data_IF_818675358557
#
_entry.id   IF_818675358557
#
_cell.length_a   1.000
_cell.length_b   1.000
_cell.length_c   1.000
_cell.angle_alpha   90.00
_cell.angle_beta   90.00
_cell.angle_gamma   90.00
#
_symmetry.space_group_name_H-M   'P 1'
#
loop_
_entity.id
_entity.type
_entity.pdbx_description
1 polymer ?
#
# COMPACT_ATOMS: atom_id res chain seq x y z
N UNK A 1 -26.12 -0.36 8.58
CA UNK A 1 -27.34 -1.54 8.00
C UNK A 1 -28.16 -0.84 7.12
N UNK A 2 -28.65 0.21 6.45
CA UNK A 2 -29.09 0.64 5.42
C UNK A 2 -28.58 -0.07 3.88
N UNK A 3 -26.94 -0.11 3.73
CA UNK A 3 -26.46 -0.21 2.62
C UNK A 3 -26.07 -1.88 2.19
N UNK A 4 -26.37 -2.53 3.62
CA UNK A 4 -26.13 -4.33 3.76
C UNK A 4 -27.60 -4.49 2.99
N UNK A 5 -29.03 -3.39 2.50
CA UNK A 5 -30.13 -4.26 2.23
C UNK A 5 -30.26 -3.81 0.89
N UNK A 6 -29.83 -2.68 0.64
CA UNK A 6 -29.86 -2.03 -1.03
C UNK A 6 -28.36 -2.97 -1.78
N UNK A 7 -27.60 -3.45 -1.24
CA UNK A 7 -26.45 -3.93 -1.86
C UNK A 7 -27.00 -5.40 -2.46
N UNK A 8 -28.48 -5.94 -1.37
CA UNK A 8 -29.06 -7.55 -2.45
C UNK A 8 -30.15 -6.91 -3.37
N UNK A 9 -30.26 -5.48 -3.90
CA UNK A 9 -30.91 -5.66 -5.12
C UNK A 9 -29.97 -5.65 -6.49
N UNK A 10 -30.77 -6.19 -7.31
CA UNK A 10 -29.86 -7.05 -8.57
C UNK A 10 -29.48 -5.72 -9.24
N UNK A 11 -30.46 -4.94 -9.61
CA UNK A 11 -30.42 -3.21 -10.26
C UNK A 11 -28.75 -2.62 -9.71
N UNK A 12 -29.15 -2.90 -8.39
CA UNK A 12 -28.01 -1.41 -7.49
C UNK A 12 -26.12 -2.65 -8.02
N UNK A 13 -26.56 -4.37 -7.80
CA UNK A 13 -25.31 -5.02 -7.74
C UNK A 13 -24.63 -4.83 -9.37
N UNK A 14 -25.93 -4.59 -10.42
CA UNK A 14 -25.45 -4.66 -11.92
C UNK A 14 -25.47 -2.91 -12.45
N UNK A 15 -25.30 -2.14 -11.51
CA UNK A 15 -25.02 -0.51 -11.35
C UNK A 15 -23.64 -0.38 -10.97
N UNK A 16 -23.19 -1.22 -9.90
CA UNK A 16 -21.95 -1.31 -9.24
C UNK A 16 -20.73 -1.95 -10.43
N UNK A 17 -21.66 -3.00 -10.67
CA UNK A 17 -20.50 -3.92 -11.90
C UNK A 17 -20.15 -2.86 -13.13
N UNK A 18 -21.13 -2.20 -13.73
CA UNK A 18 -21.01 -1.76 -14.82
C UNK A 18 -20.16 -0.44 -14.39
N UNK A 19 -20.53 0.39 -13.40
CA UNK A 19 -19.55 1.53 -12.85
C UNK A 19 -18.28 0.46 -12.43
N UNK A 20 -17.90 -0.18 -11.51
CA UNK A 20 -16.36 -0.78 -11.02
C UNK A 20 -15.99 -1.01 -12.23
N UNK A 21 -16.33 -2.09 -13.47
CA UNK A 21 -15.26 -2.23 -14.77
C UNK A 21 -14.99 -1.43 -15.62
N UNK A 22 -15.79 -0.36 -15.86
CA UNK A 22 -15.87 0.71 -16.50
C UNK A 22 -14.14 1.61 -15.54
N UNK A 23 -14.38 1.77 -14.57
CA UNK A 23 -13.23 2.40 -13.77
C UNK A 23 -12.01 1.44 -14.18
N UNK A 24 -12.18 0.25 -13.83
CA UNK A 24 -11.08 -0.70 -13.56
C UNK A 24 -10.22 -0.83 -15.50
N UNK A 25 -11.40 -1.14 -16.20
CA UNK A 25 -10.54 -0.84 -17.27
C UNK A 25 -10.01 0.56 -18.08
N UNK A 26 -10.62 1.65 -17.32
CA UNK A 26 -10.18 2.76 -17.85
C UNK A 26 -8.93 2.97 -17.06
N UNK A 27 -8.99 2.29 -15.64
CA UNK A 27 -7.25 2.48 -14.98
C UNK A 27 -6.28 1.68 -16.11
N UNK A 28 -6.41 0.75 -16.49
CA UNK A 28 -6.10 -0.29 -17.41
C UNK A 28 -4.79 0.41 -18.71
N UNK A 29 -5.72 0.63 -19.37
CA UNK A 29 -6.16 1.72 -20.70
C UNK A 29 -5.23 2.91 -20.32
N UNK A 30 -5.02 3.45 -18.94
CA UNK A 30 -4.04 4.48 -18.46
C UNK A 30 -3.18 3.83 -18.60
N UNK A 31 -2.67 3.21 -17.86
CA UNK A 31 -1.73 2.42 -17.86
C UNK A 31 -0.21 2.03 -19.14
N UNK A 32 -1.77 1.62 -20.15
CA UNK A 32 -1.14 0.94 -21.41
C UNK A 32 -0.54 2.24 -22.36
N UNK A 33 -0.85 3.36 -21.92
CA UNK A 33 -0.12 4.60 -22.81
C UNK A 33 0.68 5.77 -21.50
N UNK A 34 1.00 5.20 -20.32
CA UNK A 34 2.24 5.07 -19.56
C UNK A 34 3.39 5.35 -20.04
N UNK A 35 4.22 6.06 -19.78
CA UNK A 35 6.19 6.10 -20.20
C UNK A 35 6.11 5.74 -18.01
N UNK A 36 6.26 4.13 -18.60
CA UNK A 36 6.91 3.46 -17.16
C UNK A 36 8.39 4.07 -16.41
N UNK A 37 9.16 4.62 -17.45
CA UNK A 37 10.40 4.94 -16.80
C UNK A 37 10.29 6.37 -16.08
N UNK A 38 9.27 7.37 -17.33
CA UNK A 38 9.31 8.58 -16.45
C UNK A 38 8.44 8.80 -15.00
N UNK A 39 7.54 7.58 -15.12
CA UNK A 39 6.73 7.56 -13.74
C UNK A 39 7.48 7.10 -12.64
N UNK A 40 8.31 5.89 -12.90
CA UNK A 40 8.76 5.61 -11.86
C UNK A 40 9.68 6.32 -11.23
N UNK A 41 10.38 6.96 -11.95
CA UNK A 41 11.71 8.68 -11.10
C UNK A 41 10.25 9.78 -10.75
N UNK A 42 9.65 9.76 -11.28
CA UNK A 42 8.41 11.17 -10.58
C UNK A 42 8.09 10.80 -9.21
N UNK A 43 7.78 9.07 -9.33
CA UNK A 43 7.19 8.31 -7.54
C UNK A 43 8.43 8.32 -6.87
N UNK A 44 9.57 7.97 -7.12
CA UNK A 44 10.53 8.10 -6.59
C UNK A 44 10.41 9.33 -6.45
N UNK A 45 10.80 10.78 -6.75
CA UNK A 45 11.36 11.86 -6.42
C UNK A 45 10.08 12.19 -5.62
N UNK A 46 9.00 11.87 -5.98
CA UNK A 46 7.98 12.40 -4.85
C UNK A 46 7.64 11.73 -3.59
N UNK A 47 8.36 10.64 -3.36
CA UNK A 47 8.44 9.97 -1.74
C UNK A 47 9.59 10.27 -1.44
N UNK A 48 10.91 11.40 -2.03
CA UNK A 48 12.08 11.36 -1.76
C UNK A 48 11.68 12.82 -0.69
N UNK A 49 11.32 13.70 -1.74
CA UNK A 49 10.41 14.92 -1.62
C UNK A 49 9.60 15.51 -0.43
N UNK A 50 8.66 14.15 -0.20
CA UNK A 50 7.72 14.08 1.08
C UNK A 50 8.94 13.81 1.99
N UNK A 51 9.50 12.42 2.02
CA UNK A 51 10.00 12.16 3.38
C UNK A 51 11.56 12.96 3.90
N UNK A 52 11.74 14.40 3.12
CA UNK A 52 13.24 14.93 3.16
C UNK A 52 13.13 15.65 4.78
N UNK A 53 11.71 15.64 5.43
CA UNK A 53 12.19 16.20 6.73
C UNK A 53 12.56 15.05 7.79
N UNK A 54 11.81 13.95 7.16
CA UNK A 54 12.62 12.82 8.34
C UNK A 54 13.61 12.69 8.91
N UNK A 55 14.16 11.47 9.33
CA UNK A 55 15.67 11.29 10.37
C UNK A 55 16.04 10.84 8.85
N UNK A 56 15.49 9.89 8.33
CA UNK A 56 15.92 8.97 7.73
C UNK A 56 16.38 10.05 5.78
N UNK A 57 15.70 11.07 5.63
CA UNK A 57 15.83 12.07 4.98
C UNK A 57 16.73 13.00 5.49
N UNK A 58 17.00 13.44 5.99
CA UNK A 58 18.33 14.50 6.78
C UNK A 58 19.64 13.71 6.72
N UNK A 59 19.88 12.30 7.25
CA UNK A 59 20.72 11.87 7.49
C UNK A 59 21.47 11.23 5.88
N UNK A 60 20.25 11.09 4.64
CA UNK A 60 20.72 10.94 3.58
C UNK A 60 20.24 12.11 2.44
N UNK A 61 20.38 13.46 3.00
CA UNK A 61 20.49 14.53 2.10
C UNK A 61 19.28 14.67 0.99
N UNK A 62 18.26 14.01 1.26
CA UNK A 62 17.24 13.84 0.64
C UNK A 62 16.79 15.32 -0.08
N UNK A 63 16.95 16.45 0.53
CA UNK A 63 16.66 17.65 -0.16
C UNK A 63 17.58 18.35 -1.10
N UNK A 64 18.53 17.42 -1.41
CA UNK A 64 19.70 17.56 -2.78
C UNK A 64 19.28 16.16 -3.68
N UNK A 65 18.73 15.45 -3.61
CA UNK A 65 18.27 14.30 -4.49
C UNK A 65 17.13 14.96 -5.56
N UNK A 66 17.87 14.99 -6.69
CA UNK A 66 16.97 15.70 -7.75
C UNK A 66 16.91 14.69 -9.20
N UNK A 67 17.78 13.39 -8.81
CA UNK A 67 17.56 12.36 -10.04
C UNK A 67 17.65 10.59 -9.53
N UNK A 68 17.57 9.75 -10.16
CA UNK A 68 17.61 8.51 -9.79
C UNK A 68 19.06 8.14 -9.46
N UNK A 69 20.06 8.78 -10.21
CA UNK A 69 20.81 8.40 -9.89
C UNK A 69 22.01 9.59 -8.60
N UNK A 70 21.04 10.33 -8.16
CA UNK A 70 21.83 11.26 -7.06
C UNK A 70 20.66 10.47 -5.81
N UNK A 71 19.36 9.51 -5.56
CA UNK A 71 19.35 8.75 -5.02
C UNK A 71 19.87 7.53 -4.49
N UNK A 72 20.52 6.54 -5.73
CA UNK A 72 21.74 5.65 -5.95
C UNK A 72 23.02 6.18 -4.51
N UNK A 73 23.14 6.86 -5.09
CA UNK A 73 24.67 7.38 -4.61
C UNK A 73 24.63 7.62 -3.17
N UNK A 74 23.03 7.99 -2.30
CA UNK A 74 23.41 8.19 -1.04
C UNK A 74 22.41 7.39 -0.41
N UNK A 75 22.05 6.79 -1.24
CA UNK A 75 20.86 5.63 -0.39
C UNK A 75 21.02 4.31 -0.73
N UNK A 76 22.00 3.95 0.46
CA UNK A 76 22.46 1.96 0.38
C UNK A 76 21.40 1.07 0.03
N UNK A 77 21.39 0.25 -0.22
CA UNK A 77 20.22 -1.08 0.16
C UNK A 77 20.71 -1.42 1.53
N UNK A 78 19.81 -1.92 1.76
CA UNK A 78 19.29 -2.13 3.47
C UNK A 78 18.40 -3.57 3.57
N UNK A 79 18.77 -4.00 5.22
CA UNK A 79 17.48 -5.33 5.05
C UNK A 79 16.54 -4.38 6.21
N UNK A 80 15.66 -4.98 6.71
CA UNK A 80 14.61 -4.97 7.31
C UNK A 80 14.55 -4.73 8.63
N UNK A 81 16.11 -5.25 9.01
CA UNK A 81 17.06 -5.73 10.32
C UNK A 81 17.53 -4.45 10.33
N UNK A 82 17.87 -3.71 9.38
CA UNK A 82 18.62 -2.54 9.33
C UNK A 82 17.88 -1.08 9.92
N UNK A 83 16.70 -0.97 9.02
CA UNK A 83 15.84 -0.43 9.45
C UNK A 83 15.11 -0.79 10.81
N UNK A 84 15.00 -1.63 11.10
CA UNK A 84 14.37 -1.87 12.57
C UNK A 84 15.50 -1.20 13.65
N UNK A 85 16.75 -1.61 13.55
CA UNK A 85 18.03 -1.46 14.46
C UNK A 85 17.78 -0.15 14.67
N UNK A 86 18.05 1.01 13.02
CA UNK A 86 18.42 2.32 13.21
C UNK A 86 17.41 3.23 13.26
N UNK A 87 16.11 3.04 13.34
CA UNK A 87 15.36 3.47 12.94
C UNK A 87 13.77 3.23 13.54
N UNK A 88 13.48 2.49 14.01
CA UNK A 88 12.28 2.24 14.34
C UNK A 88 12.05 1.40 15.72
N UNK A 89 13.36 0.69 16.32
CA UNK A 89 13.07 0.24 17.85
C UNK A 89 13.26 0.82 18.70
N UNK A 90 13.89 2.11 18.66
CA UNK A 90 14.20 3.12 19.67
C UNK A 90 12.93 4.04 20.35
N UNK A 91 11.91 4.11 18.75
CA UNK A 91 10.57 4.84 19.37
C UNK A 91 9.33 3.84 18.38
N UNK A 92 9.53 2.57 18.58
CA UNK A 92 8.49 1.77 18.73
C UNK A 92 7.51 1.87 19.54
N UNK A 93 5.93 1.63 19.43
CA UNK A 93 5.52 1.89 18.15
C UNK A 93 5.73 3.15 17.33
N UNK A 94 6.04 4.33 17.94
CA UNK A 94 5.54 5.47 17.19
C UNK A 94 6.82 5.99 16.64
N UNK A 95 6.53 5.55 15.32
CA UNK A 95 7.75 5.70 14.37
C UNK A 95 7.94 7.21 13.32
N UNK A 96 6.93 7.82 13.68
CA UNK A 96 6.65 9.06 13.36
C UNK A 96 7.69 9.96 13.10
N UNK A 97 8.35 10.63 11.67
CA UNK A 97 9.30 11.13 11.38
C UNK A 97 10.76 10.19 11.08
N UNK A 98 10.37 9.15 11.86
CA UNK A 98 11.70 8.15 11.59
C UNK A 98 12.62 8.09 10.00
N UNK A 99 11.02 7.24 9.30
CA UNK A 99 11.42 6.97 7.97
C UNK A 99 10.26 8.14 7.22
N UNK A 100 9.32 8.43 7.59
CA UNK A 100 8.27 8.48 7.09
C UNK A 100 7.64 9.51 7.92
N UNK A 101 6.97 10.99 7.19
CA UNK A 101 6.41 12.03 7.66
C UNK A 101 5.54 11.66 8.81
N UNK A 102 4.31 10.64 8.33
CA UNK A 102 3.09 10.18 9.38
C UNK A 102 3.43 9.75 10.09
N UNK A 103 3.05 9.74 10.90
CA UNK A 103 2.55 8.35 12.13
C UNK A 103 1.44 6.83 11.18
N UNK A 104 2.34 5.70 11.22
CA UNK A 104 1.62 4.70 10.80
C UNK A 104 0.26 4.24 11.64
N UNK A 105 -1.07 4.25 11.33
CA UNK A 105 -1.97 4.17 12.24
C UNK A 105 -1.78 2.04 12.60
N UNK A 106 -1.30 1.24 11.88
CA UNK A 106 -1.48 -0.03 11.57
C UNK A 106 -0.02 -0.50 11.25
N UNK A 107 0.62 -1.72 12.03
CA UNK A 107 1.85 -2.45 11.49
C UNK A 107 0.81 -3.87 11.06
N UNK A 108 1.32 -4.47 10.28
CA UNK A 108 0.98 -5.54 9.36
C UNK A 108 2.17 -6.34 9.94
N UNK A 109 1.86 -7.78 10.25
CA UNK A 109 2.86 -8.81 10.72
C UNK A 109 3.02 -9.53 9.94
N UNK A 110 4.14 -9.82 9.51
CA UNK A 110 4.91 -11.20 8.23
C UNK A 110 5.94 -12.13 9.38
N UNK A 111 5.57 -12.95 9.33
CA UNK A 111 6.34 -14.45 9.94
C UNK A 111 7.72 -14.03 9.28
N UNK A 112 8.47 -14.03 9.61
CA UNK A 112 10.17 -14.09 8.99
C UNK A 112 10.11 -15.29 8.93
N UNK A 113 10.38 -15.68 7.94
CA UNK A 113 10.87 -17.03 7.13
C UNK A 113 12.31 -16.79 7.87
N UNK A 114 12.54 -17.93 8.63
CA UNK A 114 14.02 -18.46 9.02
C UNK A 114 14.43 -18.17 10.62
N UNK A 115 13.91 -16.77 11.53
CA UNK A 115 14.77 -16.47 12.37
C UNK A 115 13.63 -16.22 14.20
N UNK A 116 12.38 -16.75 13.48
CA UNK A 116 11.20 -16.51 14.64
C UNK A 116 11.13 -15.23 15.26
N UNK A 117 11.42 -14.35 14.44
CA UNK A 117 10.72 -13.03 15.01
C UNK A 117 9.97 -12.03 13.97
N UNK A 118 8.89 -11.71 14.40
CA UNK A 118 7.78 -11.05 13.78
C UNK A 118 8.53 -9.91 12.98
N UNK A 119 8.14 -9.40 12.46
CA UNK A 119 8.48 -7.96 11.57
C UNK A 119 7.02 -7.16 11.60
N UNK A 120 7.34 -6.02 11.98
CA UNK A 120 6.33 -5.02 12.01
C UNK A 120 6.17 -4.35 10.75
N UNK A 121 5.70 -4.19 9.72
CA UNK A 121 5.68 -3.34 8.41
C UNK A 121 4.62 -2.18 8.58
N UNK A 122 4.94 -1.01 8.50
CA UNK A 122 3.95 0.17 8.47
C UNK A 122 3.24 0.56 7.81
N UNK A 123 1.79 0.47 8.12
CA UNK A 123 0.45 0.60 6.67
C UNK A 123 -0.02 1.94 7.12
N UNK A 124 0.18 2.76 6.26
CA UNK A 124 -0.23 3.84 6.19
C UNK A 124 -1.80 3.92 4.86
N UNK A 125 -1.97 5.16 5.17
CA UNK A 125 -3.25 5.78 4.37
C UNK A 125 -3.11 5.58 2.83
N UNK A 126 -1.73 6.49 2.35
CA UNK A 126 -1.22 5.93 1.06
C UNK A 126 -0.99 4.73 0.46
N UNK A 127 -0.45 3.66 1.38
CA UNK A 127 0.26 2.31 0.99
C UNK A 127 -1.64 1.61 0.75
N UNK A 128 -2.88 2.07 1.57
CA UNK A 128 -3.48 1.20 1.24
C UNK A 128 -4.52 2.04 0.16
N UNK A 129 -3.85 3.19 -0.05
CA UNK A 129 -4.79 4.15 -1.31
C UNK A 129 -3.76 3.12 -2.79
N UNK A 130 -3.02 3.20 -2.70
CA UNK A 130 -2.07 2.78 -3.33
C UNK A 130 -2.36 0.48 -3.92
N UNK A 131 -2.81 -0.20 -2.67
CA UNK A 131 -3.19 -1.48 -3.02
C UNK A 131 -4.98 -1.13 -3.52
N UNK A 132 -5.62 -0.25 -3.12
CA UNK A 132 -6.62 0.17 -3.80
C UNK A 132 -6.80 0.27 -5.58
N UNK A 133 -5.90 0.76 -5.87
CA UNK A 133 -5.21 0.94 -7.04
C UNK A 133 -4.85 -0.40 -8.10
N UNK A 134 -4.29 -1.06 -6.82
CA UNK A 134 -3.68 -2.30 -7.37
C UNK A 134 -4.91 -3.14 -8.15
N UNK A 135 -5.82 -3.12 -7.08
CA UNK A 135 -7.01 -3.84 -6.93
C UNK A 135 -8.12 -3.33 -8.13
N UNK A 136 -7.73 -2.40 -8.59
CA UNK A 136 -8.43 -1.67 -9.95
C UNK A 136 -7.67 -2.87 -11.21
N UNK A 137 -6.96 -2.32 -10.85
CA UNK A 137 -5.57 -2.79 -12.24
C UNK A 137 -5.80 -4.44 -12.40
N UNK A 138 -5.91 -5.25 -11.35
CA UNK A 138 -6.47 -6.98 -11.43
C UNK A 138 -7.21 -6.99 -11.58
N UNK A 139 -8.61 -6.62 -11.19
CA UNK A 139 -10.17 -6.41 -11.85
C UNK A 139 -10.27 -6.03 -13.25
N UNK A 140 -9.69 -5.39 -13.26
CA UNK A 140 -9.51 -4.93 -14.92
C UNK A 140 -8.78 -5.35 -16.00
N UNK A 141 -7.57 -6.79 -15.58
CA UNK A 141 -7.02 -7.26 -16.13
C UNK A 141 -7.80 -8.62 -16.29
N UNK A 142 -8.86 -9.29 -15.25
CA UNK A 142 -9.57 -10.14 -15.21
C UNK A 142 -10.90 -9.75 -16.43
N UNK A 143 -11.36 -8.46 -16.53
CA UNK A 143 -12.19 -8.65 -17.14
C UNK A 143 -12.06 -8.36 -18.59
N UNK A 144 -10.57 -7.72 -18.69
CA UNK A 144 -9.91 -7.51 -19.94
C UNK A 144 -10.15 -8.99 -21.05
N UNK A 145 -9.49 -10.18 -20.45
CA UNK A 145 -9.96 -11.61 -20.38
C UNK A 145 -10.46 -12.63 -20.27
N UNK A 146 -11.54 -11.58 -19.26
CA UNK A 146 -12.77 -12.81 -19.11
C UNK A 146 -14.09 -11.98 -19.08
N UNK A 147 -14.65 -11.06 -20.44
CA UNK A 147 -15.71 -9.88 -19.90
C UNK A 147 -16.57 -10.21 -19.32
N UNK A 148 -17.15 -11.22 -19.38
CA UNK A 148 -18.64 -11.85 -18.79
C UNK A 148 -18.35 -12.04 -17.22
N UNK A 149 -17.33 -12.27 -16.88
CA UNK A 149 -17.18 -12.70 -15.25
C UNK A 149 -18.19 -11.66 -14.47
N UNK A 150 -19.09 -12.40 -13.59
CA UNK A 150 -20.27 -11.55 -12.99
C UNK A 150 -19.28 -10.96 -11.29
N UNK A 151 -18.32 -10.77 -11.05
CA UNK A 151 -17.60 -10.36 -10.30
C UNK A 151 -18.08 -9.73 -8.80
N UNK A 152 -19.52 -8.87 -9.32
CA UNK A 152 -20.09 -8.19 -8.22
C UNK A 152 -21.88 -8.82 -7.90
N UNK A 153 -21.91 -9.29 -9.14
CA UNK A 153 -23.05 -9.95 -9.32
C UNK A 153 -23.34 -11.72 -8.68
N UNK A 154 -21.89 -12.43 -8.73
CA UNK A 154 -22.02 -13.07 -7.70
C UNK A 154 -21.38 -13.39 -6.31
N UNK A 155 -21.12 -14.27 -5.72
CA UNK A 155 -21.18 -14.33 -3.85
C UNK A 155 -19.17 -14.53 -4.40
N UNK A 156 -18.53 -13.76 -3.88
CA UNK A 156 -16.84 -14.05 -3.60
C UNK A 156 -16.88 -14.65 -2.29
N UNK A 157 -15.91 -15.45 -2.52
CA UNK A 157 -15.48 -16.36 -1.36
C UNK A 157 -14.09 -15.84 -1.41
N UNK A 158 -13.64 -15.46 0.16
CA UNK A 158 -12.27 -15.13 0.18
C UNK A 158 -11.52 -15.76 1.59
N UNK A 159 -10.88 -16.22 1.53
CA UNK A 159 -9.83 -17.01 2.35
C UNK A 159 -9.03 -15.89 2.88
N UNK A 160 -8.93 -15.10 4.10
CA UNK A 160 -7.96 -14.15 4.54
C UNK A 160 -7.44 -14.84 5.75
N UNK A 161 -6.14 -13.67 6.40
CA UNK A 161 -5.72 -14.03 7.64
C UNK A 161 -7.01 -13.70 8.78
N UNK A 162 -6.32 -13.54 10.00
CA UNK A 162 -7.20 -13.25 11.07
C UNK A 162 -6.73 -11.53 10.92
N UNK A 163 -8.23 -11.12 11.10
CA UNK A 163 -8.68 -9.41 11.23
C UNK A 163 -9.02 -9.06 12.87
N UNK A 164 -8.35 -9.67 13.72
CA UNK A 164 -8.46 -9.27 15.23
C UNK A 164 -7.01 -8.70 15.21
N UNK A 165 -6.91 -7.32 15.69
CA UNK A 165 -6.03 -6.34 15.75
C UNK A 165 -5.90 -6.17 17.12
N UNK A 166 -4.67 -6.76 17.15
CA UNK A 166 -4.06 -6.35 18.52
C UNK A 166 -3.30 -4.82 18.73
N UNK A 167 -3.38 -4.12 20.02
CA UNK A 167 -3.12 -2.95 20.33
C UNK A 167 -1.60 -2.97 20.37
N UNK A 168 -0.65 -1.84 19.93
CA UNK A 168 0.53 -1.67 20.36
C UNK A 168 0.29 -0.13 21.45
N UNK A 169 -0.47 0.68 21.78
CA UNK A 169 -0.34 1.62 22.56
C UNK A 169 -0.36 2.94 21.24
N UNK A 170 -1.28 3.58 22.19
CA UNK A 170 -1.25 5.09 21.66
C UNK A 170 -2.38 5.59 20.20
N UNK A 171 -3.33 4.30 19.68
CA UNK A 171 -3.86 4.14 19.09
C UNK A 171 -3.27 3.17 18.08
N UNK A 172 -2.38 2.93 17.84
CA UNK A 172 -1.94 2.03 17.08
C UNK A 172 -2.37 1.00 17.22
N UNK A 173 -2.34 -0.24 16.09
CA UNK A 173 -2.88 -1.84 15.66
C UNK A 173 -1.88 -2.50 15.11
N UNK A 174 -1.92 -3.98 15.33
CA UNK A 174 -0.69 -4.67 14.48
C UNK A 174 -1.71 -5.81 14.84
N UNK A 175 -1.83 -6.40 13.20
CA UNK A 175 -2.63 -7.30 12.60
C UNK A 175 -1.92 -8.54 11.63
N UNK A 176 -2.57 -9.80 11.29
CA UNK A 176 -1.89 -9.87 10.51
C UNK A 176 -2.23 -9.28 8.81
N UNK A 177 -0.67 -9.36 7.87
CA UNK A 177 -1.20 -9.20 6.57
C UNK A 177 -2.27 -10.19 5.77
N UNK A 178 -2.29 -11.45 6.24
CA UNK A 178 -3.00 -12.16 4.84
C UNK A 178 -4.66 -12.16 4.89
#
# INVERSE_FOLDING_TARGET
MVWARLARWRLVRTAAQVLFRKLALRRLARLDHMDMAAHQEATLLYLVRKATDTRFGKEHGFARIRTVGDFQQRVRLRTYEDFWRDYWQATFPDIQGSTWPTQPPYFALSSGTSTGNTKYLPVNGELLASHRSAALCLFGSLWATHPELPLLQGRLFFLGGSTDLASLGAGIRSGDLS
#
